data_IF_261773120234
#
_entry.id   IF_261773120234
#
_cell.length_a   1.000
_cell.length_b   1.000
_cell.length_c   1.000
_cell.angle_alpha   90.00
_cell.angle_beta   90.00
_cell.angle_gamma   90.00
#
_symmetry.space_group_name_H-M   'P 1'
#
loop_
_entity.id
_entity.type
_entity.pdbx_description
1 polymer ?
#
# COMPACT_ATOMS: atom_id res chain seq x y z
N UNK A 1 -58.47 -28.55 23.77
CA UNK A 1 -57.25 -28.89 23.29
C UNK A 1 -57.02 -26.82 22.93
N UNK A 2 -55.87 -26.92 23.92
CA UNK A 2 -56.01 -25.02 24.37
C UNK A 2 -54.95 -24.63 23.17
N UNK A 3 -54.74 -24.02 22.19
CA UNK A 3 -53.15 -23.30 21.87
C UNK A 3 -52.66 -22.51 22.72
N UNK A 4 -51.60 -22.51 23.29
CA UNK A 4 -50.66 -21.52 23.65
C UNK A 4 -49.44 -20.60 22.46
N UNK A 5 -49.87 -19.47 22.58
CA UNK A 5 -48.98 -18.78 21.74
C UNK A 5 -47.87 -18.04 22.61
N UNK A 6 -47.09 -18.63 22.19
CA UNK A 6 -45.35 -18.37 22.20
C UNK A 6 -45.47 -16.74 21.78
N UNK A 7 -45.22 -15.75 22.50
CA UNK A 7 -44.90 -14.24 21.79
C UNK A 7 -43.07 -14.75 21.35
N UNK A 8 -42.80 -14.45 20.04
CA UNK A 8 -41.49 -13.94 19.98
C UNK A 8 -41.11 -12.75 20.06
N UNK A 9 -39.97 -12.46 20.68
CA UNK A 9 -39.43 -11.90 21.41
C UNK A 9 -38.15 -11.19 20.26
N UNK A 10 -39.15 -9.91 20.22
CA UNK A 10 -38.35 -8.69 18.94
C UNK A 10 -36.96 -8.76 19.38
N UNK A 11 -35.67 -9.58 18.61
CA UNK A 11 -34.55 -8.91 19.33
C UNK A 11 -34.25 -7.65 18.73
N UNK A 12 -33.72 -7.16 19.65
CA UNK A 12 -33.54 -5.38 19.91
C UNK A 12 -31.82 -5.62 18.53
N UNK A 13 -32.35 -5.20 17.17
CA UNK A 13 -30.86 -5.13 16.60
C UNK A 13 -29.91 -3.78 17.34
N UNK A 14 -29.32 -3.99 17.67
CA UNK A 14 -28.15 -3.47 18.37
C UNK A 14 -27.75 -2.43 16.90
N UNK A 15 -27.71 -1.05 17.24
CA UNK A 15 -26.67 -0.29 16.27
C UNK A 15 -25.30 -0.96 15.49
N UNK A 16 -25.50 -1.00 14.48
CA UNK A 16 -24.05 -1.21 14.16
C UNK A 16 -22.95 -0.23 13.92
N UNK A 17 -22.06 -0.14 15.36
CA UNK A 17 -21.23 0.71 15.13
C UNK A 17 -20.63 1.07 13.70
N UNK A 18 -20.85 1.81 12.55
CA UNK A 18 -20.10 2.26 11.57
C UNK A 18 -18.81 2.70 12.06
N UNK A 19 -18.25 1.16 11.65
CA UNK A 19 -16.56 1.15 11.38
C UNK A 19 -16.41 2.12 10.04
N UNK A 20 -15.98 3.15 10.71
CA UNK A 20 -15.46 4.40 9.80
C UNK A 20 -13.94 3.91 9.14
N UNK A 21 -14.39 3.16 8.05
CA UNK A 21 -13.52 2.83 7.21
C UNK A 21 -13.74 3.71 6.17
N UNK A 22 -13.68 4.82 5.90
CA UNK A 22 -14.28 5.68 5.06
C UNK A 22 -12.79 6.54 4.42
N UNK A 23 -12.01 6.35 5.42
CA UNK A 23 -10.55 6.92 4.85
C UNK A 23 -9.58 5.80 4.60
N UNK A 24 -9.08 5.74 3.88
CA UNK A 24 -8.00 4.58 3.28
C UNK A 24 -6.63 4.56 3.33
N UNK A 25 -6.56 5.52 4.53
CA UNK A 25 -5.05 6.31 4.50
C UNK A 25 -4.70 5.09 6.46
N UNK A 26 -3.60 4.54 6.01
CA UNK A 26 -3.18 3.67 7.03
C UNK A 26 -3.14 4.69 8.15
N UNK A 27 -3.10 4.18 9.38
CA UNK A 27 -3.34 4.98 10.66
C UNK A 27 -1.87 4.94 11.24
N UNK A 28 -1.51 6.29 11.70
CA UNK A 28 -0.31 6.12 11.89
C UNK A 28 0.28 6.16 13.41
N UNK A 29 1.48 5.93 13.90
CA UNK A 29 1.77 4.92 15.02
C UNK A 29 1.68 6.05 16.07
N UNK A 30 1.54 6.88 15.93
CA UNK A 30 1.47 8.35 17.09
C UNK A 30 0.09 7.96 17.58
N UNK A 31 -1.06 7.66 16.81
CA UNK A 31 -2.57 7.38 17.65
C UNK A 31 -2.24 6.12 18.70
N UNK A 32 -1.19 5.82 18.97
CA UNK A 32 -0.49 4.36 20.31
C UNK A 32 -0.30 5.40 20.88
N UNK A 33 0.21 6.41 21.45
CA UNK A 33 0.57 7.64 22.11
C UNK A 33 -0.34 7.40 23.35
N UNK A 34 0.12 7.06 24.57
CA UNK A 34 -1.10 6.91 25.92
C UNK A 34 -1.11 5.42 26.25
N UNK A 35 -2.01 5.16 27.42
CA UNK A 35 -1.76 3.92 28.08
C UNK A 35 -0.64 3.06 28.65
N UNK A 36 0.91 3.83 28.79
CA UNK A 36 1.99 3.31 29.08
C UNK A 36 2.59 3.22 28.05
N UNK A 37 2.43 3.72 26.85
CA UNK A 37 3.20 4.09 25.26
C UNK A 37 3.62 5.50 25.24
N UNK A 38 4.57 5.94 25.24
CA UNK A 38 5.18 6.93 25.15
C UNK A 38 5.57 7.86 23.92
N UNK A 39 6.08 9.19 24.07
CA UNK A 39 6.57 9.53 22.79
C UNK A 39 7.71 9.16 22.36
N UNK A 40 8.60 9.17 22.99
CA UNK A 40 9.89 8.28 23.11
C UNK A 40 9.91 6.32 22.80
N UNK A 41 9.00 5.99 23.08
CA UNK A 41 8.51 4.93 22.31
C UNK A 41 8.21 4.86 20.83
N UNK A 42 7.53 5.58 20.87
CA UNK A 42 6.91 6.27 19.14
C UNK A 42 8.17 6.48 18.39
N UNK A 43 8.75 7.15 19.17
CA UNK A 43 10.47 7.32 18.34
C UNK A 43 11.12 6.19 17.61
N UNK A 44 11.54 4.95 19.14
CA UNK A 44 12.81 4.54 18.52
C UNK A 44 11.62 3.48 17.67
N UNK A 45 10.13 3.32 17.47
CA UNK A 45 9.82 2.58 16.38
C UNK A 45 9.42 3.17 14.97
N UNK A 46 9.59 4.42 14.90
CA UNK A 46 10.03 4.86 13.76
C UNK A 46 11.64 5.15 13.24
N UNK A 47 11.87 5.01 14.22
CA UNK A 47 13.81 4.88 13.72
C UNK A 47 13.99 3.15 13.57
N UNK A 48 13.08 2.37 13.67
CA UNK A 48 12.99 1.35 13.69
C UNK A 48 12.49 0.67 12.49
N UNK A 49 11.56 1.67 11.66
CA UNK A 49 11.30 1.55 10.52
C UNK A 49 9.46 1.29 10.18
N UNK A 50 8.72 1.79 11.23
CA UNK A 50 7.90 1.50 11.70
C UNK A 50 7.02 2.58 12.01
N UNK A 51 6.04 2.89 11.07
CA UNK A 51 5.32 4.19 10.69
C UNK A 51 3.89 4.08 11.39
N UNK A 52 2.96 3.12 10.40
CA UNK A 52 1.65 2.33 10.13
C UNK A 52 1.11 1.69 11.82
N UNK A 53 -0.25 1.89 12.44
CA UNK A 53 -0.57 0.78 12.92
C UNK A 53 -0.72 -0.49 12.75
N UNK A 54 -0.60 -0.91 11.33
CA UNK A 54 -0.63 -2.10 10.55
C UNK A 54 0.28 -2.59 10.63
N UNK A 55 1.61 -2.23 10.28
CA UNK A 55 2.85 -2.79 10.75
C UNK A 55 2.98 -2.83 11.98
N UNK A 56 2.98 -2.30 12.72
CA UNK A 56 2.97 -3.18 14.30
C UNK A 56 1.91 -4.17 14.47
N UNK A 57 0.71 -4.15 14.17
CA UNK A 57 -0.01 -5.66 14.50
C UNK A 57 0.12 -6.88 13.52
N UNK A 58 0.92 -6.63 12.59
CA UNK A 58 1.31 -7.81 11.31
C UNK A 58 2.64 -7.85 12.21
N UNK A 59 3.46 -7.13 13.06
CA UNK A 59 4.60 -7.28 13.29
C UNK A 59 4.73 -8.96 13.98
N UNK A 60 5.42 -9.94 14.46
CA UNK A 60 5.80 -10.68 15.41
C UNK A 60 6.60 -10.01 16.30
N UNK A 61 6.23 -10.37 17.40
CA UNK A 61 6.29 -9.99 19.02
C UNK A 61 7.89 -9.64 18.86
N UNK A 62 8.80 -10.86 18.71
CA UNK A 62 10.25 -10.90 18.51
C UNK A 62 10.80 -9.81 17.64
N UNK A 63 10.44 -9.51 16.83
CA UNK A 63 10.82 -8.33 15.73
C UNK A 63 11.33 -6.92 16.82
N UNK A 64 9.42 -6.92 17.71
CA UNK A 64 9.55 -5.46 18.49
C UNK A 64 10.55 -5.35 19.43
N UNK A 65 10.97 -6.94 20.20
CA UNK A 65 11.66 -7.07 21.23
C UNK A 65 13.50 -7.02 20.50
N UNK A 66 14.01 -6.57 19.56
CA UNK A 66 15.00 -6.79 18.59
C UNK A 66 15.32 -4.61 18.96
N UNK A 67 14.06 -4.24 19.08
CA UNK A 67 14.41 -2.78 18.98
C UNK A 67 14.96 -1.90 20.37
N UNK A 68 15.78 -1.74 20.34
CA UNK A 68 16.79 -1.22 21.78
C UNK A 68 15.81 -0.46 22.18
N UNK A 69 15.96 -0.92 23.80
CA UNK A 69 14.67 0.12 24.87
C UNK A 69 13.25 -0.19 25.02
N UNK A 70 12.46 -1.42 23.86
CA UNK A 70 11.48 -1.57 24.06
C UNK A 70 11.57 -3.09 24.93
N UNK A 71 11.16 -3.18 26.38
CA UNK A 71 10.88 -4.32 26.99
C UNK A 71 10.04 -5.01 26.47
N UNK A 72 9.98 -6.39 26.99
CA UNK A 72 8.82 -7.73 26.47
C UNK A 72 7.33 -6.56 27.19
N UNK A 73 7.03 -6.10 28.52
CA UNK A 73 6.02 -5.51 29.07
C UNK A 73 5.62 -4.34 28.09
N UNK A 74 6.09 -3.48 27.28
CA UNK A 74 6.22 -2.84 26.23
C UNK A 74 5.53 -3.51 25.00
N UNK A 75 6.41 -4.32 24.84
CA UNK A 75 5.53 -4.76 22.87
C UNK A 75 4.55 -5.31 23.31
N UNK A 76 4.12 -6.61 24.56
CA UNK A 76 2.60 -6.41 24.68
C UNK A 76 1.35 -5.46 24.89
N UNK A 77 2.01 -4.38 25.26
CA UNK A 77 1.14 -2.88 25.40
C UNK A 77 1.12 -2.90 24.04
N UNK A 78 2.25 -2.24 23.58
CA UNK A 78 2.08 -1.63 22.62
C UNK A 78 1.02 -2.79 21.13
N UNK A 79 1.32 -4.00 21.42
CA UNK A 79 0.33 -5.12 19.90
C UNK A 79 -0.94 -4.68 20.74
N UNK A 80 -1.16 -4.61 22.33
CA UNK A 80 -2.39 -5.02 22.60
C UNK A 80 -3.14 -3.49 21.85
N UNK A 81 -2.77 -2.36 22.21
CA UNK A 81 -3.08 -0.98 21.36
C UNK A 81 -3.53 -1.34 19.65
N UNK A 82 -2.23 -1.81 18.96
CA UNK A 82 -2.79 -1.72 18.17
C UNK A 82 -3.61 -2.71 17.62
N UNK A 83 -4.06 -4.01 18.43
CA UNK A 83 -5.11 -4.83 18.21
C UNK A 83 -6.16 -4.47 18.43
N UNK A 84 -6.76 -2.78 18.52
CA UNK A 84 -7.72 -2.46 19.01
C UNK A 84 -8.09 -1.63 18.19
N UNK A 85 -6.91 -1.22 17.71
CA UNK A 85 -7.38 0.00 15.82
C UNK A 85 -7.36 -1.15 15.28
N UNK A 86 -7.43 -2.09 14.94
CA UNK A 86 -7.57 -3.07 13.52
C UNK A 86 -7.98 -4.56 14.43
N UNK A 87 -9.10 -4.91 13.25
CA UNK A 87 -10.20 -6.20 12.83
C UNK A 87 -9.47 -7.35 13.02
N UNK A 88 -8.47 -7.56 13.84
CA UNK A 88 -7.03 -9.07 13.60
C UNK A 88 -8.07 -10.25 13.23
N UNK A 89 -9.34 -10.33 13.08
CA UNK A 89 -9.80 -11.63 13.18
C UNK A 89 -11.05 -11.99 12.03
N UNK A 90 -11.61 -13.24 11.88
CA UNK A 90 -12.26 -14.10 10.93
C UNK A 90 -13.46 -12.87 10.77
N UNK A 91 -13.52 -12.73 9.15
CA UNK A 91 -14.72 -11.90 8.86
C UNK A 91 -15.28 -12.77 7.64
N UNK A 92 -16.49 -12.22 7.31
CA UNK A 92 -17.54 -12.94 6.80
C UNK A 92 -17.00 -12.87 5.07
N UNK A 93 -17.21 -13.97 3.96
CA UNK A 93 -16.82 -13.82 2.64
C UNK A 93 -17.62 -12.44 2.17
N UNK A 94 -18.60 -11.91 2.66
CA UNK A 94 -19.38 -10.63 2.34
C UNK A 94 -18.72 -9.42 2.56
N UNK A 95 -18.41 -9.14 4.04
CA UNK A 95 -17.42 -8.61 3.91
C UNK A 95 -15.52 -7.93 3.29
N UNK A 96 -15.90 -9.64 3.15
CA UNK A 96 -14.42 -9.20 2.35
C UNK A 96 -14.67 -8.73 1.19
N UNK A 97 -15.88 -8.90 0.68
CA UNK A 97 -16.10 -8.65 -1.09
C UNK A 97 -16.47 -6.97 -0.81
N UNK A 98 -16.92 -6.73 0.27
CA UNK A 98 -17.56 -5.02 0.10
C UNK A 98 -16.12 -4.53 0.59
N UNK A 99 -15.22 -5.29 1.19
CA UNK A 99 -13.85 -4.43 1.49
C UNK A 99 -13.39 -4.30 0.24
N UNK A 100 -13.21 -5.38 -0.84
CA UNK A 100 -12.64 -5.36 -2.13
C UNK A 100 -13.65 -4.56 -3.14
N UNK A 101 -14.32 -4.46 -3.30
CA UNK A 101 -15.19 -3.51 -4.18
C UNK A 101 -14.85 -1.68 -3.74
N UNK A 102 -13.87 -1.35 -2.88
CA UNK A 102 -13.89 0.08 -2.50
C UNK A 102 -11.77 0.17 -3.15
N UNK A 103 -11.57 -1.14 -4.14
CA UNK A 103 -10.03 -1.60 -4.15
C UNK A 103 -9.79 -0.35 -5.71
N UNK A 104 -8.78 0.19 -5.84
CA UNK A 104 -8.41 1.22 -6.80
C UNK A 104 -7.73 0.55 -7.43
N UNK A 105 -7.84 0.88 -8.86
CA UNK A 105 -6.93 0.34 -9.72
C UNK A 105 -6.69 1.10 -10.75
N UNK A 106 -5.47 1.28 -11.19
CA UNK A 106 -4.38 2.37 -11.58
C UNK A 106 -4.49 2.02 -13.77
N UNK A 107 -5.64 2.94 -14.02
CA UNK A 107 -5.22 2.67 -15.41
C UNK A 107 -3.46 2.15 -16.19
N UNK A 108 -3.47 1.58 -17.06
CA UNK A 108 -2.79 0.94 -17.54
C UNK A 108 -2.35 2.34 -18.96
N UNK A 109 -3.46 3.09 -19.67
CA UNK A 109 -3.43 3.78 -20.03
C UNK A 109 -4.18 3.01 -21.78
N UNK A 110 -4.30 2.26 -21.56
CA UNK A 110 -4.60 1.39 -22.73
C UNK A 110 -6.21 0.39 -22.37
N UNK A 111 -7.47 1.00 -23.44
CA UNK A 111 -8.45 0.24 -22.77
C UNK A 111 -8.43 -1.23 -23.06
N UNK A 112 -7.85 -1.72 -23.80
CA UNK A 112 -7.93 -3.50 -23.93
C UNK A 112 -6.85 -4.18 -23.03
N UNK A 113 -6.21 -3.33 -22.82
CA UNK A 113 -5.43 -4.03 -21.79
C UNK A 113 -6.08 -4.02 -20.08
N UNK A 114 -6.61 -2.30 -20.07
CA UNK A 114 -7.50 -2.25 -18.83
C UNK A 114 -8.71 -3.53 -18.97
N UNK A 115 -9.06 -3.45 -19.87
CA UNK A 115 -10.73 -4.44 -20.09
C UNK A 115 -9.82 -6.23 -19.67
N UNK A 116 -8.34 -6.32 -20.18
CA UNK A 116 -8.01 -7.65 -19.92
C UNK A 116 -7.69 -8.04 -18.55
N UNK A 117 -6.99 -6.67 -17.43
CA UNK A 117 -6.88 -7.06 -16.54
C UNK A 117 -8.11 -6.51 -15.53
N UNK A 118 -9.12 -6.56 -16.11
CA UNK A 118 -10.32 -6.14 -15.25
C UNK A 118 -10.50 -4.80 -14.17
N UNK A 119 -9.88 -3.73 -15.02
CA UNK A 119 -9.73 -2.56 -14.82
C UNK A 119 -8.55 -1.24 -14.86
N UNK A 120 -7.38 -2.45 -14.43
CA UNK A 120 -5.82 -1.94 -14.31
C UNK A 120 -5.27 -2.93 -13.55
N UNK A 121 -4.17 -1.98 -13.13
CA UNK A 121 -3.51 -2.85 -11.98
C UNK A 121 -3.99 -2.09 -10.95
N UNK A 122 -4.37 -3.32 -10.12
CA UNK A 122 -4.98 -3.40 -8.93
C UNK A 122 -4.07 -2.50 -7.69
N UNK A 123 -4.51 -1.86 -7.02
CA UNK A 123 -3.98 -1.66 -5.69
C UNK A 123 -4.25 -2.69 -4.42
N UNK A 124 -2.36 -2.49 -3.15
CA UNK A 124 -3.00 -2.92 -2.34
C UNK A 124 -2.34 -4.88 -2.79
N UNK A 125 -1.97 -4.87 -3.70
CA UNK A 125 -1.77 -6.23 -4.15
C UNK A 125 -0.22 -5.96 -5.28
N UNK A 126 0.26 -6.95 -5.58
CA UNK A 126 1.43 -6.92 -5.82
C UNK A 126 1.50 -7.49 -7.33
N UNK A 127 1.64 -7.24 -8.61
CA UNK A 127 1.39 -7.12 -9.92
C UNK A 127 2.66 -7.45 -10.75
N UNK A 128 2.71 -8.89 -11.44
CA UNK A 128 4.04 -8.62 -12.17
C UNK A 128 4.66 -9.03 -13.31
N UNK A 129 4.85 -8.05 -14.28
CA UNK A 129 5.03 -7.78 -15.67
C UNK A 129 6.40 -8.64 -15.97
N UNK A 130 6.05 -9.34 -16.82
CA UNK A 130 7.75 -10.29 -17.23
C UNK A 130 7.00 -10.32 -19.11
N UNK A 131 8.65 -10.69 -19.64
CA UNK A 131 8.53 -10.83 -20.98
C UNK A 131 9.62 -10.43 -21.50
N UNK A 132 10.32 -10.91 -23.24
CA UNK A 132 11.74 -10.54 -24.04
C UNK A 132 12.22 -8.96 -23.37
N UNK A 133 13.39 -8.59 -23.68
CA UNK A 133 13.79 -7.17 -24.34
C UNK A 133 12.98 -6.73 -25.11
N UNK A 134 12.92 -5.80 -25.08
CA UNK A 134 12.09 -4.88 -25.73
C UNK A 134 10.53 -5.38 -26.10
N UNK A 135 9.98 -5.62 -25.50
CA UNK A 135 8.30 -5.67 -25.07
C UNK A 135 7.81 -4.87 -24.77
N UNK A 136 8.02 -3.80 -24.30
CA UNK A 136 7.27 -2.32 -23.58
C UNK A 136 7.25 -2.28 -22.20
N UNK A 137 7.92 -3.31 -21.44
CA UNK A 137 7.73 -3.56 -19.98
C UNK A 137 8.08 -1.73 -19.33
N UNK A 138 9.57 -1.70 -19.32
CA UNK A 138 10.27 -0.01 -19.20
C UNK A 138 9.00 1.01 -19.52
N UNK A 139 8.42 1.15 -20.90
CA UNK A 139 7.36 1.70 -20.88
C UNK A 139 6.07 2.12 -20.21
N UNK A 140 5.46 0.75 -19.69
CA UNK A 140 4.20 0.83 -19.03
C UNK A 140 4.96 1.22 -17.61
N UNK A 141 5.93 0.70 -17.16
CA UNK A 141 6.64 1.25 -15.91
C UNK A 141 6.53 3.18 -15.68
N UNK A 142 6.58 3.61 -16.88
CA UNK A 142 7.10 4.78 -16.83
C UNK A 142 6.11 5.27 -17.14
N UNK A 143 4.80 4.36 -17.85
CA UNK A 143 3.42 5.33 -17.77
C UNK A 143 2.63 5.08 -16.48
N UNK A 144 2.36 3.96 -15.77
CA UNK A 144 1.90 3.44 -14.90
C UNK A 144 2.63 5.06 -13.37
N UNK A 145 4.18 5.58 -13.72
CA UNK A 145 4.66 6.13 -12.23
C UNK A 145 3.72 7.61 -12.55
N UNK A 146 3.02 8.02 -13.88
CA UNK A 146 2.45 9.13 -13.82
C UNK A 146 1.02 9.29 -14.08
N UNK A 147 0.79 7.57 -14.16
CA UNK A 147 -1.05 7.51 -14.10
C UNK A 147 -1.64 7.26 -12.90
N UNK A 148 -0.89 6.94 -11.66
CA UNK A 148 -0.94 6.74 -10.26
C UNK A 148 -1.24 8.06 -9.75
N UNK A 149 -1.14 8.79 -10.07
CA UNK A 149 -0.89 10.31 -9.73
C UNK A 149 -2.17 10.97 -10.40
N UNK A 150 -3.51 10.69 -11.36
CA UNK A 150 -4.30 11.19 -12.08
C UNK A 150 -5.45 11.07 -10.62
N UNK A 151 -6.41 11.93 -10.75
CA UNK A 151 -7.48 11.78 -10.15
C UNK A 151 -8.57 10.28 -10.26
N UNK A 152 -8.86 9.76 -9.37
CA UNK A 152 -9.79 8.34 -9.46
C UNK A 152 -10.71 8.66 -10.52
N UNK A 153 -11.50 9.48 -10.80
CA UNK A 153 -12.40 9.62 -12.01
C UNK A 153 -11.81 9.42 -13.43
N UNK A 154 -10.21 9.92 -13.44
CA UNK A 154 -9.66 9.52 -14.35
C UNK A 154 -8.96 8.07 -14.14
N UNK A 155 -8.66 7.60 -13.74
CA UNK A 155 -8.06 6.14 -13.71
C UNK A 155 -6.65 5.64 -12.44
N UNK A 156 -6.80 7.11 -11.96
CA UNK A 156 -5.40 7.13 -11.25
C UNK A 156 -5.77 6.99 -9.83
N UNK A 157 -4.62 7.40 -8.44
CA UNK A 157 -4.76 7.10 -7.37
C UNK A 157 -4.49 8.14 -6.56
N UNK A 158 -4.64 9.37 -7.28
CA UNK A 158 -3.85 10.75 -6.33
C UNK A 158 -2.21 9.94 -5.30
N UNK A 159 -1.65 9.25 -6.37
CA UNK A 159 -0.69 9.18 -5.30
C UNK A 159 0.69 9.12 -6.03
N UNK A 160 1.63 9.67 -5.03
CA UNK A 160 2.75 9.57 -5.45
C UNK A 160 3.38 8.24 -5.84
N UNK A 161 4.29 8.84 -6.85
CA UNK A 161 5.43 7.15 -7.09
C UNK A 161 6.86 6.97 -6.90
N UNK A 162 6.85 5.84 -5.92
CA UNK A 162 8.40 5.30 -5.78
C UNK A 162 8.90 5.02 -7.37
N UNK A 163 10.24 4.62 -7.36
CA UNK A 163 10.67 4.14 -8.77
C UNK A 163 12.25 3.71 -8.67
N UNK A 164 12.06 2.49 -8.09
CA UNK A 164 13.31 1.70 -7.81
C UNK A 164 14.19 1.23 -9.61
N UNK A 165 15.34 1.39 -9.92
CA UNK A 165 15.73 1.20 -11.16
C UNK A 165 17.11 0.16 -10.84
N UNK A 166 17.24 -0.44 -11.59
CA UNK A 166 18.65 -1.45 -11.07
C UNK A 166 19.36 -1.56 -12.97
N UNK A 167 19.15 -1.44 -13.80
CA UNK A 167 19.73 -0.91 -15.00
C UNK A 167 20.04 0.04 -15.70
N UNK A 168 19.18 1.39 -14.46
CA UNK A 168 19.51 2.36 -15.57
C UNK A 168 18.86 2.51 -16.60
N UNK A 169 17.54 2.45 -16.71
CA UNK A 169 16.46 2.89 -18.01
C UNK A 169 15.85 3.70 -17.56
N UNK A 170 15.29 4.15 -16.68
CA UNK A 170 14.73 5.36 -16.25
C UNK A 170 14.96 6.28 -17.06
N UNK A 171 14.19 7.41 -17.52
CA UNK A 171 14.53 8.57 -18.12
C UNK A 171 13.08 9.70 -18.29
N UNK A 172 13.14 10.56 -17.21
CA UNK A 172 12.16 11.68 -17.26
C UNK A 172 11.60 12.62 -18.65
N UNK A 173 12.33 12.24 -19.75
CA UNK A 173 11.80 12.87 -21.03
C UNK A 173 10.61 11.54 -21.71
N UNK A 174 10.27 10.24 -20.78
CA UNK A 174 9.34 9.11 -21.27
C UNK A 174 8.11 10.09 -20.64
N UNK A 175 7.82 10.13 -19.31
CA UNK A 175 7.31 10.71 -17.78
C UNK A 175 6.53 12.13 -18.45
N UNK A 176 7.69 13.21 -19.33
CA UNK A 176 7.21 13.85 -19.65
C UNK A 176 6.34 13.95 -20.87
N UNK A 177 6.42 13.29 -22.05
CA UNK A 177 5.34 12.39 -22.89
C UNK A 177 4.37 12.12 -22.74
N UNK A 178 4.17 11.42 -21.36
CA UNK A 178 2.92 10.82 -20.84
C UNK A 178 2.21 11.85 -20.18
N UNK A 179 2.89 12.84 -19.07
CA UNK A 179 2.37 14.27 -18.80
C UNK A 179 1.65 14.84 -19.78
N UNK A 180 2.26 15.50 -20.72
CA UNK A 180 2.02 15.96 -21.90
C UNK A 180 -0.03 15.55 -22.55
N UNK A 181 0.00 14.31 -22.62
CA UNK A 181 -0.89 13.66 -23.16
C UNK A 181 -2.12 13.98 -21.63
N UNK A 182 -2.05 13.94 -20.98
CA UNK A 182 -3.27 14.30 -19.68
C UNK A 182 -3.10 15.56 -19.42
N UNK A 183 -2.15 16.81 -19.89
CA UNK A 183 -2.33 17.96 -20.23
C UNK A 183 -2.15 18.74 -18.64
N UNK A 184 -0.81 17.59 -18.66
CA UNK A 184 -0.49 17.93 -16.74
C UNK A 184 1.17 18.87 -16.47
N UNK A 185 1.01 19.37 -16.02
CA UNK A 185 2.37 20.25 -15.83
C UNK A 185 3.64 19.25 -15.60
N UNK A 186 4.58 18.98 -16.47
CA UNK A 186 5.32 18.28 -16.43
C UNK A 186 6.42 18.07 -15.06
N UNK A 187 6.66 19.64 -14.44
CA UNK A 187 7.16 19.36 -13.73
C UNK A 187 6.27 19.01 -12.33
N UNK A 188 5.11 19.17 -12.40
CA UNK A 188 4.28 18.63 -10.96
C UNK A 188 4.19 16.77 -10.96
N UNK A 189 4.78 16.46 -12.38
CA UNK A 189 4.72 15.34 -12.66
C UNK A 189 6.46 14.25 -12.07
N UNK A 190 7.03 15.38 -12.80
CA UNK A 190 8.57 14.43 -12.11
C UNK A 190 8.17 15.32 -10.69
N UNK A 191 8.43 15.98 -9.97
CA UNK A 191 8.45 16.27 -8.60
C UNK A 191 7.76 15.15 -8.05
N UNK A 192 6.69 14.28 -7.59
CA UNK A 192 6.02 13.16 -7.80
C UNK A 192 6.49 12.17 -7.52
N UNK A 193 7.59 12.06 -8.49
CA UNK A 193 7.91 10.71 -8.45
C UNK A 193 9.61 10.43 -8.26
N UNK A 194 9.67 9.77 -7.35
CA UNK A 194 10.95 9.60 -6.20
C UNK A 194 11.62 8.09 -7.17
N UNK A 195 12.97 8.68 -7.59
CA UNK A 195 13.58 7.69 -8.81
C UNK A 195 14.87 7.66 -7.43
N UNK A 196 15.20 6.08 -7.29
CA UNK A 196 16.59 5.31 -6.83
C UNK A 196 16.94 4.58 -7.95
N UNK A 197 18.53 4.68 -7.94
CA UNK A 197 18.83 3.75 -8.84
C UNK A 197 19.46 2.48 -7.34
N UNK A 198 19.34 1.19 -7.94
CA UNK A 198 19.87 -0.15 -7.28
C UNK A 198 21.09 -0.25 -7.89
N UNK A 199 22.14 -0.85 -7.09
CA UNK A 199 23.65 -1.21 -8.12
C UNK A 199 23.82 -2.87 -7.13
N UNK A 200 23.14 -3.23 -6.08
CA UNK A 200 22.83 -4.59 -5.82
C UNK A 200 21.47 -4.96 -4.97
N UNK A 201 22.02 -6.32 -4.65
CA UNK A 201 20.76 -6.64 -3.89
C UNK A 201 20.54 -6.18 -2.58
N UNK A 202 21.65 -5.92 -1.60
CA UNK A 202 21.93 -5.08 -0.42
C UNK A 202 21.47 -3.55 -0.18
N UNK A 203 22.10 -2.79 -1.47
CA UNK A 203 21.16 -1.55 -1.76
C UNK A 203 19.79 -1.68 -2.11
N UNK A 204 19.21 -2.49 -2.98
CA UNK A 204 18.09 -2.68 -3.53
C UNK A 204 17.10 -2.45 -2.08
N UNK A 205 17.57 -3.36 -1.15
CA UNK A 205 16.86 -4.14 0.62
C UNK A 205 16.85 -3.16 1.58
N UNK A 206 18.19 -2.33 1.06
CA UNK A 206 18.26 -0.84 2.31
C UNK A 206 17.04 0.45 1.57
N UNK A 207 17.06 0.46 0.34
CA UNK A 207 16.08 1.52 -0.78
C UNK A 207 14.82 0.83 0.15
N UNK A 208 14.04 0.19 0.62
CA UNK A 208 13.28 -0.51 0.84
C UNK A 208 12.58 -0.25 2.35
N UNK A 209 13.83 0.14 3.65
CA UNK A 209 13.56 0.75 4.24
C UNK A 209 13.53 2.34 4.31
N UNK A 210 14.20 3.19 3.45
CA UNK A 210 14.16 3.93 3.53
C UNK A 210 13.10 5.28 2.77
N UNK A 211 12.39 4.30 2.21
CA UNK A 211 10.78 4.84 1.80
C UNK A 211 10.12 5.88 3.06
N UNK A 212 9.74 7.50 2.23
CA UNK A 212 9.11 8.19 3.02
C UNK A 212 7.63 8.09 3.21
N UNK A 213 7.70 8.39 4.34
CA UNK A 213 5.98 8.20 5.28
C UNK A 213 4.91 8.21 4.47
N UNK A 214 4.88 9.22 3.07
CA UNK A 214 3.85 9.77 2.20
C UNK A 214 3.67 9.14 0.50
N UNK A 215 4.29 8.00 0.91
CA UNK A 215 4.61 7.33 -0.77
C UNK A 215 3.37 6.59 -0.94
N UNK A 216 2.05 6.90 -1.78
CA UNK A 216 1.05 6.20 -2.19
C UNK A 216 1.14 4.90 -3.01
N UNK A 217 2.11 5.24 -4.11
CA UNK A 217 1.67 3.99 -5.36
C UNK A 217 3.47 3.35 -5.22
N UNK A 218 4.20 2.52 -5.32
CA UNK A 218 5.57 1.65 -5.06
C UNK A 218 5.66 1.06 -6.72
N UNK A 219 5.71 1.69 -8.35
CA UNK A 219 6.58 0.73 -9.21
C UNK A 219 7.59 0.49 -8.61
N UNK A 220 8.18 -0.78 -8.99
CA UNK A 220 9.47 -1.49 -8.67
C UNK A 220 9.30 -1.84 -10.27
N UNK A 221 10.42 -1.33 -11.06
CA UNK A 221 11.11 -1.88 -12.81
C UNK A 221 11.73 -2.79 -11.72
N UNK A 222 11.78 -3.76 -11.71
CA UNK A 222 12.85 -4.57 -11.44
C UNK A 222 13.05 -5.69 -12.78
N UNK A 223 13.61 -5.65 -13.40
CA UNK A 223 14.25 -7.01 -14.27
C UNK A 223 15.64 -7.57 -13.64
N UNK A 224 15.42 -8.83 -13.72
CA UNK A 224 16.31 -9.63 -12.61
C UNK A 224 17.81 -9.68 -13.64
N UNK A 225 18.90 -9.94 -12.47
CA UNK A 225 20.36 -10.31 -12.45
C UNK A 225 20.78 -11.65 -13.31
N UNK A 226 19.55 -12.33 -13.58
CA UNK A 226 19.47 -13.70 -14.59
C UNK A 226 18.43 -13.07 -15.44
N UNK A 227 18.96 -13.96 -16.84
CA UNK A 227 18.06 -13.87 -18.25
C UNK A 227 17.14 -13.75 -18.31
N UNK A 228 15.98 -13.97 -17.77
CA UNK A 228 14.78 -13.24 -17.20
C UNK A 228 14.40 -12.15 -16.87
N UNK A 229 13.63 -11.40 -18.08
CA UNK A 229 13.15 -10.05 -17.51
C UNK A 229 11.48 -9.77 -16.69
N UNK A 230 11.95 -9.28 -15.58
CA UNK A 230 10.54 -9.00 -14.72
C UNK A 230 10.10 -7.52 -14.81
N UNK A 231 9.40 -7.16 -14.07
CA UNK A 231 9.34 -5.91 -13.21
C UNK A 231 8.11 -6.02 -12.20
N UNK A 232 7.95 -5.74 -10.78
CA UNK A 232 6.87 -5.46 -9.96
C UNK A 232 6.48 -4.30 -9.49
N UNK A 233 5.15 -3.82 -9.78
CA UNK A 233 4.30 -2.93 -9.25
C UNK A 233 4.19 -3.41 -7.65
N UNK A 234 4.21 -2.77 -6.95
CA UNK A 234 4.12 -3.04 -5.40
C UNK A 234 3.40 -2.15 -4.53
N UNK A 235 2.40 -2.22 -4.45
CA UNK A 235 2.06 -1.55 -3.42
C UNK A 235 2.03 -1.53 -1.86
N UNK A 236 2.05 -0.42 -1.37
CA UNK A 236 2.26 -0.76 -0.08
C UNK A 236 0.96 -1.30 1.03
N UNK A 237 0.76 -2.30 1.75
CA UNK A 237 -0.38 -2.91 2.30
C UNK A 237 -0.51 -1.68 3.83
#
# INVERSE_FOLDING_TARGET
MTATASKSKALHVQEEEEIDDENAQAKLISCLEGNGITAGDIAKLKEAGYYTVEEIAFTPKKNLLTIKGISEAKADKILQEASKLMVMGFKSATEIHQIRSNILYISTGSTELDRLLGGGIETGSITEIFGEFRTGKTQLAHTLAVNCQLPVDMGGAEGKCLYIDTEGTFRTSRLIAVAEKFKIAPENVLDNVACARAYNTDHQTQLLTTIPEESTVFVRAETPFESHHHARIIDRI
#
